data_IF_767447238476
#
_entry.id   IF_767447238476
#
_cell.length_a   1.000
_cell.length_b   1.000
_cell.length_c   1.000
_cell.angle_alpha   90.00
_cell.angle_beta   90.00
_cell.angle_gamma   90.00
#
_symmetry.space_group_name_H-M   'P 1'
#
loop_
_entity.id
_entity.type
_entity.pdbx_description
1 polymer ?
#
# COMPACT_ATOMS: atom_id res chain seq x y z
N UNK A 1 22.14 -22.57 6.62
CA UNK A 1 23.18 -21.29 7.51
C UNK A 1 23.38 -20.34 6.68
N UNK A 2 24.02 -20.90 5.43
CA UNK A 2 24.71 -19.11 4.92
C UNK A 2 23.80 -18.25 4.71
N UNK A 3 22.45 -18.99 4.35
CA UNK A 3 21.54 -17.42 4.10
C UNK A 3 20.91 -17.11 5.16
N UNK A 4 20.96 -17.52 6.59
CA UNK A 4 20.82 -16.90 7.61
C UNK A 4 21.68 -15.85 8.22
N UNK A 5 22.79 -16.13 7.57
CA UNK A 5 24.10 -15.27 7.88
C UNK A 5 24.16 -13.86 7.37
N UNK A 6 23.81 -14.08 5.78
CA UNK A 6 23.61 -13.26 4.67
C UNK A 6 22.45 -11.86 5.40
N UNK A 7 21.50 -12.73 5.96
CA UNK A 7 20.49 -11.73 6.57
C UNK A 7 20.67 -10.39 7.15
N UNK A 8 21.74 -10.70 7.77
CA UNK A 8 22.01 -9.56 9.02
C UNK A 8 22.83 -8.78 8.15
N UNK A 9 23.59 -8.99 6.75
CA UNK A 9 24.51 -8.09 6.19
C UNK A 9 23.71 -6.31 6.43
N UNK A 10 22.27 -6.24 5.91
CA UNK A 10 21.97 -4.96 6.31
C UNK A 10 22.23 -4.32 7.57
N UNK A 11 21.82 -5.09 8.66
CA UNK A 11 22.01 -4.83 10.20
C UNK A 11 23.27 -4.47 10.46
N UNK A 12 24.72 -5.35 10.05
CA UNK A 12 25.91 -5.04 10.42
C UNK A 12 26.87 -3.92 9.59
N UNK A 13 25.68 -3.46 8.32
CA UNK A 13 26.81 -2.31 7.83
C UNK A 13 26.94 -1.20 8.40
N UNK A 14 25.65 -0.81 9.04
CA UNK A 14 25.92 -0.08 9.95
C UNK A 14 26.90 0.49 10.55
N UNK A 15 27.45 -0.29 11.20
CA UNK A 15 28.64 -0.05 12.28
C UNK A 15 29.72 0.53 11.47
N UNK A 16 30.11 -0.34 10.41
CA UNK A 16 31.56 0.65 9.97
C UNK A 16 31.37 2.06 8.86
N UNK A 17 29.83 1.87 8.40
CA UNK A 17 29.78 3.28 8.25
C UNK A 17 29.25 4.53 9.46
N UNK A 18 29.01 4.03 9.92
CA UNK A 18 28.84 5.09 11.29
C UNK A 18 30.23 5.49 11.83
N UNK A 19 30.94 4.58 12.06
CA UNK A 19 32.34 4.67 12.75
C UNK A 19 33.21 4.99 11.57
N UNK A 20 33.03 5.35 10.68
CA UNK A 20 33.77 5.49 9.39
C UNK A 20 34.13 7.23 9.44
N UNK A 21 32.33 7.52 9.71
CA UNK A 21 32.16 8.86 9.75
C UNK A 21 32.51 9.95 11.06
N UNK A 22 32.71 9.42 12.25
CA UNK A 22 33.72 9.80 13.11
C UNK A 22 34.68 9.91 12.84
N UNK A 23 35.33 8.89 12.49
CA UNK A 23 36.99 8.71 11.92
C UNK A 23 37.47 9.96 11.49
N UNK A 24 36.20 10.13 10.43
CA UNK A 24 36.68 11.09 9.41
C UNK A 24 36.54 12.65 10.02
N UNK A 25 35.83 12.89 11.32
CA UNK A 25 35.44 13.81 11.55
C UNK A 25 36.44 14.28 12.84
N UNK A 26 37.08 12.94 13.26
CA UNK A 26 38.34 12.82 14.34
C UNK A 26 39.61 13.47 13.95
N UNK A 27 39.73 13.04 12.09
CA UNK A 27 41.03 13.37 11.65
C UNK A 27 41.30 14.75 11.33
N UNK A 28 39.40 15.03 10.78
CA UNK A 28 39.63 16.45 10.60
C UNK A 28 40.24 17.44 12.04
N UNK A 29 39.37 17.34 12.81
CA UNK A 29 39.43 17.61 14.61
C UNK A 29 41.13 18.08 14.42
N UNK A 30 41.62 16.32 14.65
CA UNK A 30 43.47 16.67 14.51
C UNK A 30 44.39 16.91 13.80
N UNK A 31 43.76 17.90 12.49
CA UNK A 31 44.65 18.48 11.54
C UNK A 31 44.88 19.55 11.96
N UNK A 32 43.80 20.38 13.09
CA UNK A 32 44.15 21.55 13.83
C UNK A 32 44.98 21.65 14.98
N UNK A 33 44.83 20.28 15.97
CA UNK A 33 45.74 20.06 17.18
C UNK A 33 46.24 18.69 17.43
N UNK A 34 47.35 18.33 17.17
CA UNK A 34 48.36 17.21 16.36
C UNK A 34 48.35 16.73 18.13
N UNK A 35 48.39 16.54 18.87
CA UNK A 35 48.62 16.28 20.46
C UNK A 35 46.82 16.19 20.87
N UNK A 36 46.11 16.10 20.43
CA UNK A 36 44.42 16.03 20.37
C UNK A 36 44.15 14.64 20.39
N UNK A 37 43.27 14.50 21.83
CA UNK A 37 42.70 13.08 22.23
C UNK A 37 41.73 12.24 20.88
N UNK A 38 41.87 13.01 20.10
CA UNK A 38 41.10 12.45 18.54
C UNK A 38 41.96 12.13 17.83
N UNK A 39 43.20 12.14 18.00
CA UNK A 39 44.66 12.02 16.99
C UNK A 39 44.52 10.26 17.79
N UNK A 40 44.82 10.26 18.93
CA UNK A 40 45.08 9.11 19.94
C UNK A 40 44.25 8.02 19.73
N UNK A 41 42.76 8.47 19.50
CA UNK A 41 42.02 7.90 19.31
C UNK A 41 41.31 6.84 17.95
N UNK A 42 42.51 7.97 16.75
CA UNK A 42 42.22 7.04 15.69
C UNK A 42 42.45 5.51 15.21
N UNK A 43 43.46 4.96 15.54
CA UNK A 43 44.01 3.51 15.67
C UNK A 43 43.25 2.94 16.30
N UNK A 44 42.18 3.46 17.25
CA UNK A 44 41.46 2.54 17.98
C UNK A 44 40.34 2.29 17.18
N UNK A 45 39.61 3.29 16.21
CA UNK A 45 38.57 3.49 15.53
C UNK A 45 38.59 2.83 13.95
N UNK A 46 40.00 2.90 13.73
CA UNK A 46 40.16 2.14 12.46
C UNK A 46 40.46 0.23 12.83
N UNK A 47 40.74 0.04 13.96
CA UNK A 47 40.71 -1.43 13.91
C UNK A 47 39.07 -1.62 14.26
N UNK A 48 38.25 -1.24 15.13
CA UNK A 48 36.85 -0.89 14.86
C UNK A 48 35.92 -1.33 13.77
N UNK A 49 36.73 -0.39 12.82
CA UNK A 49 36.69 -0.30 11.13
C UNK A 49 36.52 -1.47 10.45
N UNK A 50 37.87 -2.13 10.57
CA UNK A 50 38.50 -3.16 10.14
C UNK A 50 37.44 -4.36 10.40
N UNK A 51 37.38 -4.78 11.61
CA UNK A 51 36.66 -5.96 12.44
C UNK A 51 35.08 -5.77 11.73
N UNK A 52 34.09 -4.91 11.85
CA UNK A 52 33.41 -4.37 11.37
C UNK A 52 33.27 -4.54 10.09
N UNK A 53 33.74 -3.94 9.14
CA UNK A 53 34.15 -4.15 7.63
C UNK A 53 34.25 -5.21 6.94
N UNK A 54 35.01 -6.48 7.83
CA UNK A 54 35.33 -7.53 7.22
C UNK A 54 34.09 -8.49 7.70
N UNK A 55 33.49 -8.28 8.76
CA UNK A 55 32.13 -9.42 8.97
C UNK A 55 31.21 -8.77 8.06
N UNK A 56 31.14 -7.31 7.65
CA UNK A 56 30.04 -6.69 6.83
C UNK A 56 30.20 -7.67 5.41
N UNK A 57 31.65 -7.23 4.82
CA UNK A 57 31.94 -8.09 3.41
C UNK A 57 31.89 -9.72 3.62
N UNK A 58 31.88 -10.40 4.97
CA UNK A 58 31.65 -11.48 4.57
C UNK A 58 30.06 -11.95 4.73
N UNK A 59 29.26 -11.24 5.78
CA UNK A 59 27.90 -11.39 5.56
C UNK A 59 27.20 -10.91 4.34
N UNK A 60 27.78 -9.82 3.41
CA UNK A 60 27.26 -9.59 1.87
C UNK A 60 27.73 -10.49 1.39
N UNK A 61 28.93 -11.40 1.50
CA UNK A 61 29.23 -12.42 0.00
C UNK A 61 28.32 -13.67 0.22
N UNK A 62 27.78 -14.09 1.19
CA UNK A 62 26.72 -14.75 2.43
C UNK A 62 25.64 -14.89 1.19
N UNK A 63 25.18 -13.69 1.04
CA UNK A 63 24.04 -12.76 0.35
C UNK A 63 23.74 -12.61 -0.42
N UNK A 64 25.08 -12.46 -1.42
CA UNK A 64 25.14 -12.55 -2.83
C UNK A 64 25.29 -13.69 -3.46
N UNK A 65 25.10 -14.82 -2.37
CA UNK A 65 24.77 -16.10 -3.20
C UNK A 65 23.33 -16.36 -3.39
N UNK A 66 22.55 -15.88 -2.93
CA UNK A 66 21.26 -15.94 -2.81
C UNK A 66 20.27 -15.89 -4.78
N UNK A 67 21.13 -14.93 -5.76
CA UNK A 67 21.19 -14.93 -6.96
C UNK A 67 19.99 -13.91 -6.80
N UNK A 68 19.19 -12.83 -6.02
CA UNK A 68 18.68 -11.99 -5.58
C UNK A 68 18.27 -10.89 -6.58
N UNK A 69 19.98 -10.32 -6.74
CA UNK A 69 20.08 -9.21 -7.38
C UNK A 69 20.91 -8.79 -8.76
N UNK A 70 20.94 -8.04 -8.98
CA UNK A 70 21.72 -7.50 -10.70
C UNK A 70 23.29 -7.99 -10.03
N UNK A 71 23.80 -8.96 -11.13
CA UNK A 71 24.88 -9.58 -10.47
C UNK A 71 26.43 -8.51 -11.07
N UNK A 72 26.08 -7.79 -12.03
CA UNK A 72 27.71 -6.86 -12.13
C UNK A 72 27.16 -5.31 -10.79
N UNK A 73 26.05 -4.81 -10.58
CA UNK A 73 25.92 -3.74 -9.66
C UNK A 73 26.16 -4.83 -8.10
N UNK A 74 25.81 -6.28 -7.87
CA UNK A 74 26.16 -6.57 -6.71
C UNK A 74 28.21 -6.92 -6.95
N UNK A 75 28.69 -7.14 -8.09
CA UNK A 75 30.19 -7.16 -8.22
C UNK A 75 30.91 -6.09 -7.54
N UNK A 76 29.91 -4.78 -8.68
CA UNK A 76 31.17 -3.43 -7.95
C UNK A 76 30.96 -3.08 -6.29
N UNK A 77 29.92 -3.23 -5.87
CA UNK A 77 29.34 -3.43 -4.58
C UNK A 77 30.72 -3.83 -3.91
N UNK A 78 30.40 -5.43 -3.89
CA UNK A 78 31.47 -6.36 -3.28
C UNK A 78 32.91 -5.40 -3.49
N UNK A 79 33.35 -5.02 -4.50
CA UNK A 79 34.61 -4.85 -4.53
C UNK A 79 34.88 -3.23 -3.72
N UNK A 80 34.30 -2.74 -3.73
CA UNK A 80 34.30 -1.42 -2.76
C UNK A 80 34.31 -1.50 -1.49
N UNK A 81 33.43 -2.56 -1.09
CA UNK A 81 33.22 -2.99 0.07
C UNK A 81 35.07 -3.91 0.55
N UNK A 82 34.77 -4.51 -0.48
CA UNK A 82 36.75 -5.05 0.22
C UNK A 82 37.59 -4.09 0.49
N UNK A 83 37.75 -3.25 -0.60
CA UNK A 83 38.83 -1.96 -0.61
C UNK A 83 38.70 -1.36 0.38
N UNK A 84 37.79 -0.94 0.92
CA UNK A 84 36.84 -0.32 2.39
C UNK A 84 37.48 -0.96 3.27
N UNK A 85 37.43 -2.57 3.51
CA UNK A 85 38.30 -3.22 4.94
C UNK A 85 39.74 -3.17 4.37
N UNK A 86 40.35 -3.33 3.37
CA UNK A 86 41.40 -3.42 3.19
C UNK A 86 42.40 -2.16 3.63
N UNK A 87 41.63 -0.70 2.92
CA UNK A 87 42.09 0.29 3.71
C UNK A 87 42.26 0.66 4.98
N UNK A 88 41.13 0.44 5.36
CA UNK A 88 41.04 0.52 6.99
C UNK A 88 42.28 -0.40 7.69
N UNK A 89 42.43 -1.38 7.64
CA UNK A 89 43.58 -2.79 8.10
C UNK A 89 45.05 -1.65 7.56
N UNK A 90 45.29 -0.96 6.30
CA UNK A 90 46.52 -0.35 5.77
C UNK A 90 46.60 0.85 6.88
N UNK A 91 45.49 1.72 6.82
CA UNK A 91 45.83 2.80 8.10
C UNK A 91 46.28 2.74 8.72
N UNK A 92 45.52 1.82 9.70
CA UNK A 92 45.71 1.10 11.36
C UNK A 92 47.11 0.59 11.24
N UNK A 93 47.53 -0.23 10.57
CA UNK A 93 49.19 -0.67 10.74
C UNK A 93 50.18 0.60 10.13
N UNK A 94 49.52 1.82 8.95
CA UNK A 94 50.32 2.59 8.90
C UNK A 94 50.85 3.91 10.24
N UNK A 95 49.49 4.16 10.62
CA UNK A 95 49.42 4.86 11.98
C UNK A 95 50.19 4.55 13.41
N UNK A 96 49.77 2.88 13.25
CA UNK A 96 50.48 2.47 14.83
C UNK A 96 52.15 2.62 14.08
N UNK A 97 52.83 2.03 12.89
CA UNK A 97 53.97 1.98 12.80
C UNK A 97 54.32 3.69 12.55
N UNK A 98 53.73 4.42 12.54
CA UNK A 98 54.41 5.62 12.25
C UNK A 98 54.86 5.61 11.22
N UNK A 99 54.63 5.23 9.99
CA UNK A 99 55.20 4.97 8.33
C UNK A 99 54.43 6.54 7.44
N UNK A 100 55.04 7.22 6.74
CA UNK A 100 54.60 8.29 6.02
C UNK A 100 53.16 8.64 6.28
N UNK A 101 53.58 9.86 6.70
CA UNK A 101 52.53 10.78 6.04
C UNK A 101 51.64 10.92 4.84
N UNK A 102 52.58 11.12 3.78
CA UNK A 102 51.73 11.25 2.60
C UNK A 102 50.95 9.90 2.29
N UNK A 103 51.02 8.88 2.30
CA UNK A 103 50.59 7.38 2.39
C UNK A 103 49.58 7.27 2.56
N UNK A 104 49.44 7.72 4.08
CA UNK A 104 48.27 7.59 5.35
C UNK A 104 47.38 8.80 4.61
N UNK A 105 47.93 9.94 4.21
CA UNK A 105 46.64 10.97 3.68
C UNK A 105 46.27 10.71 2.29
N UNK A 106 47.25 9.89 1.41
CA UNK A 106 46.33 9.60 0.21
C UNK A 106 45.16 8.38 0.38
N UNK A 107 45.50 7.69 1.34
CA UNK A 107 44.46 6.62 1.83
C UNK A 107 43.53 7.11 2.34
N UNK A 108 43.28 8.07 3.88
CA UNK A 108 42.24 8.97 4.21
C UNK A 108 41.51 9.78 3.01
N UNK A 109 42.10 10.05 1.89
CA UNK A 109 41.43 11.04 0.61
C UNK A 109 41.06 10.13 -0.11
N UNK A 110 41.46 8.88 -0.48
CA UNK A 110 40.57 7.48 -1.57
C UNK A 110 39.43 7.16 -0.81
N UNK A 111 39.81 6.84 0.67
CA UNK A 111 38.72 6.35 1.39
C UNK A 111 36.88 6.70 1.19
N UNK A 112 37.33 8.01 1.08
CA UNK A 112 35.67 8.92 1.46
C UNK A 112 35.19 8.80 -0.01
N UNK A 113 35.30 8.99 -0.89
CA UNK A 113 34.47 8.88 -2.13
C UNK A 113 34.32 6.97 -2.44
N UNK A 114 35.32 6.34 -1.93
CA UNK A 114 34.80 4.88 -1.94
C UNK A 114 33.88 4.34 -1.25
N UNK A 115 33.63 4.98 -0.01
CA UNK A 115 32.08 5.13 0.93
C UNK A 115 31.11 5.11 0.24
N UNK A 116 31.43 6.62 -0.23
CA UNK A 116 30.15 7.39 -0.57
C UNK A 116 29.27 6.42 -1.81
N UNK A 117 30.70 5.73 -2.87
CA UNK A 117 30.07 4.83 -4.06
C UNK A 117 29.49 3.57 -2.98
N UNK A 118 30.07 3.13 -2.38
CA UNK A 118 29.70 2.16 -1.57
C UNK A 118 28.60 2.08 -1.38
N UNK A 119 28.02 2.66 -0.08
CA UNK A 119 26.77 3.91 0.12
C UNK A 119 25.62 3.77 -0.97
N UNK A 120 25.93 4.36 -2.40
CA UNK A 120 24.98 4.71 -3.01
C UNK A 120 24.39 3.14 -3.95
N UNK A 121 25.75 2.52 -4.13
CA UNK A 121 25.67 1.24 -4.84
C UNK A 121 24.53 0.00 -4.25
N UNK A 122 24.94 0.21 -2.67
CA UNK A 122 24.35 -0.50 -1.41
C UNK A 122 22.74 0.24 -1.23
N UNK A 123 22.65 1.05 -1.35
CA UNK A 123 20.87 2.09 -1.33
C UNK A 123 19.98 1.15 -2.99
N UNK A 124 21.40 1.62 -3.87
CA UNK A 124 20.82 0.98 -5.44
C UNK A 124 20.24 -0.61 -5.56
N UNK A 125 21.03 -1.53 -4.82
CA UNK A 125 20.38 -2.80 -4.76
C UNK A 125 19.04 -3.34 -3.65
N UNK A 126 18.96 -1.83 -2.45
CA UNK A 126 17.76 -2.35 -1.68
C UNK A 126 16.63 -1.50 -1.92
N UNK A 127 16.93 -0.27 -2.65
CA UNK A 127 15.72 0.85 -3.56
C UNK A 127 15.65 0.81 -5.22
N UNK A 128 16.24 0.15 -5.65
CA UNK A 128 16.68 -0.10 -6.96
C UNK A 128 17.56 1.69 -7.17
N UNK A 129 17.94 1.38 -8.72
CA UNK A 129 18.97 2.26 -9.78
C UNK A 129 18.31 4.06 -9.15
N UNK A 130 16.78 4.69 -9.25
CA UNK A 130 16.67 5.87 -8.95
C UNK A 130 16.67 6.05 -7.75
N UNK A 131 17.03 5.44 -6.52
CA UNK A 131 16.94 5.54 -5.02
C UNK A 131 17.08 7.03 -4.13
N UNK A 132 18.21 7.47 -5.35
CA UNK A 132 18.65 8.89 -4.96
C UNK A 132 18.03 10.07 -5.96
N UNK A 133 17.59 9.57 -7.20
CA UNK A 133 16.56 10.22 -7.80
C UNK A 133 16.24 10.79 -7.19
N UNK A 134 15.85 12.50 -7.20
CA UNK A 134 14.25 13.43 -7.00
C UNK A 134 13.14 12.97 -8.04
N UNK A 135 13.01 11.96 -9.11
CA UNK A 135 12.14 12.14 -9.70
C UNK A 135 11.46 10.70 -9.22
N UNK A 136 10.38 11.15 -8.08
CA UNK A 136 9.31 10.16 -7.61
C UNK A 136 8.41 9.70 -8.92
N UNK A 137 8.98 9.00 -9.61
CA UNK A 137 8.11 8.10 -10.66
C UNK A 137 7.38 7.09 -9.53
N UNK A 138 6.24 7.45 -8.72
CA UNK A 138 5.32 6.88 -7.86
C UNK A 138 4.56 5.91 -8.89
N UNK A 139 4.20 4.87 -9.38
CA UNK A 139 3.43 4.15 -10.00
C UNK A 139 1.95 4.14 -9.53
N UNK A 140 1.38 5.30 -10.88
CA UNK A 140 0.51 5.75 -10.73
C UNK A 140 -0.88 4.84 -10.72
N UNK A 141 -2.00 4.42 -10.16
CA UNK A 141 -2.72 3.56 -10.84
C UNK A 141 -4.10 4.31 -11.66
N UNK A 142 -4.30 3.62 -13.05
CA UNK A 142 -4.92 4.28 -13.67
C UNK A 142 -6.54 4.24 -13.32
N UNK A 143 -7.11 5.42 -13.86
CA UNK A 143 -8.24 6.08 -13.13
C UNK A 143 -9.27 5.34 -14.55
N UNK A 144 -9.93 4.39 -13.95
CA UNK A 144 -10.84 3.85 -15.00
C UNK A 144 -12.46 4.83 -14.98
N UNK A 145 -12.65 5.44 -15.81
CA UNK A 145 -13.88 6.71 -16.01
C UNK A 145 -14.88 5.33 -16.77
N UNK A 146 -14.18 4.70 -18.08
CA UNK A 146 -15.73 3.52 -18.69
C UNK A 146 -14.38 2.19 -18.58
N UNK A 147 -15.23 0.75 -17.26
CA UNK A 147 -14.91 -0.33 -17.73
C UNK A 147 -14.46 -0.60 -18.49
N UNK A 148 -15.51 -0.27 -19.41
CA UNK A 148 -15.98 -1.28 -21.44
C UNK A 148 -14.41 -0.77 -22.24
N UNK A 149 -14.10 0.09 -22.14
CA UNK A 149 -13.06 1.15 -22.75
C UNK A 149 -11.66 0.82 -22.29
N UNK A 150 -11.37 0.08 -21.05
CA UNK A 150 -10.33 0.24 -20.41
C UNK A 150 -9.15 -0.90 -21.22
N UNK A 151 -8.41 -1.21 -20.94
CA UNK A 151 -7.17 -2.06 -21.28
C UNK A 151 -7.14 -2.96 -20.27
N UNK A 152 -7.17 -3.82 -20.94
CA UNK A 152 -7.34 -5.71 -19.90
C UNK A 152 -6.22 -5.35 -19.17
N UNK A 153 -5.15 -5.03 -19.85
CA UNK A 153 -3.60 -5.70 -19.22
C UNK A 153 -3.46 -4.31 -18.22
N UNK A 154 -2.97 -2.91 -18.65
CA UNK A 154 -2.67 -2.00 -18.50
C UNK A 154 -3.71 -1.24 -17.25
N UNK A 155 -4.50 -1.25 -17.24
CA UNK A 155 -5.62 -1.04 -16.23
C UNK A 155 -6.42 -2.08 -15.54
N UNK A 156 -6.26 -2.84 -15.69
CA UNK A 156 -6.80 -3.82 -14.38
C UNK A 156 -5.87 -4.65 -13.89
N UNK A 157 -5.05 -5.61 -14.89
CA UNK A 157 -3.81 -6.45 -14.20
C UNK A 157 -2.69 -5.81 -13.92
N UNK A 158 -1.81 -4.88 -15.09
CA UNK A 158 -0.68 -4.17 -14.35
C UNK A 158 -1.00 -3.30 -13.03
N UNK A 159 -2.04 -2.82 -12.41
CA UNK A 159 -1.83 -2.41 -10.87
C UNK A 159 -1.38 -3.34 -10.31
N UNK A 160 -2.32 -5.12 -9.96
CA UNK A 160 -2.24 -5.93 -8.88
C UNK A 160 -1.02 -6.60 -8.97
N UNK A 161 -0.19 -6.26 -10.49
CA UNK A 161 1.14 -6.62 -10.68
C UNK A 161 2.05 -5.66 -9.76
N UNK A 162 2.24 -4.40 -10.48
CA UNK A 162 2.48 -3.26 -9.26
C UNK A 162 2.43 -3.57 -8.23
N UNK A 163 1.63 -3.43 -7.67
CA UNK A 163 1.45 -3.49 -5.92
C UNK A 163 1.61 -4.66 -5.60
N UNK A 164 1.49 -6.18 -5.94
CA UNK A 164 1.75 -7.01 -4.98
C UNK A 164 2.88 -8.03 -5.96
N UNK A 165 3.26 -7.67 -6.93
CA UNK A 165 4.82 -8.83 -7.28
C UNK A 165 5.90 -7.76 -7.92
N UNK A 166 5.79 -6.58 -8.62
CA UNK A 166 7.14 -6.08 -8.26
C UNK A 166 7.74 -5.93 -7.33
N UNK A 167 7.77 -5.35 -6.02
CA UNK A 167 8.56 -5.38 -4.96
C UNK A 167 9.63 -6.91 -4.85
N UNK A 168 9.52 -7.85 -5.54
CA UNK A 168 10.21 -9.22 -5.71
C UNK A 168 10.45 -9.66 -7.11
N UNK A 169 9.58 -8.85 -8.44
CA UNK A 169 10.37 -9.45 -9.34
C UNK A 169 9.57 -8.58 -10.57
N UNK A 170 10.78 -7.30 -10.57
CA UNK A 170 10.93 -5.95 -11.60
C UNK A 170 12.12 -6.02 -11.94
N UNK A 171 12.71 -5.26 -12.58
CA UNK A 171 13.85 -4.47 -12.71
C UNK A 171 14.99 -4.46 -11.72
N UNK A 172 14.41 -4.13 -10.56
CA UNK A 172 15.44 -4.04 -9.06
C UNK A 172 15.35 -5.01 -8.41
N UNK A 173 14.79 -5.85 -8.77
CA UNK A 173 14.55 -7.48 -7.78
C UNK A 173 14.08 -8.60 -8.55
N UNK A 174 14.67 -9.68 -9.14
CA UNK A 174 14.28 -10.68 -9.91
C UNK A 174 14.95 -11.91 -9.04
N UNK A 175 13.66 -12.33 -8.42
CA UNK A 175 14.00 -13.76 -7.06
C UNK A 175 13.34 -14.61 -8.38
N UNK A 176 13.61 -15.85 -8.57
CA UNK A 176 13.39 -16.63 -9.15
C UNK A 176 13.81 -16.76 -10.94
N UNK A 177 14.90 -15.56 -11.23
CA UNK A 177 15.18 -14.67 -12.69
C UNK A 177 13.89 -14.45 -13.24
N UNK A 178 12.63 -14.47 -12.56
CA UNK A 178 11.29 -13.46 -12.83
C UNK A 178 11.55 -12.40 -12.57
N UNK A 179 10.49 -11.25 -14.12
CA UNK A 179 10.64 -10.22 -14.06
C UNK A 179 8.85 -9.57 -14.98
N UNK A 180 8.63 -9.08 -14.06
CA UNK A 180 6.48 -8.73 -14.17
C UNK A 180 6.53 -7.53 -14.23
N UNK A 181 7.55 -6.48 -14.87
CA UNK A 181 6.96 -5.05 -14.99
C UNK A 181 7.45 -4.83 -15.97
N UNK A 182 7.51 -5.30 -17.36
CA UNK A 182 7.52 -5.58 -18.56
C UNK A 182 6.43 -6.80 -19.43
N UNK A 183 5.71 -6.26 -20.48
CA UNK A 183 5.14 -7.74 -21.26
C UNK A 183 6.27 -8.40 -21.84
N UNK A 184 7.45 -7.81 -22.36
CA UNK A 184 8.33 -8.84 -22.77
C UNK A 184 9.22 -9.25 -22.15
N UNK A 185 9.18 -9.41 -20.81
CA UNK A 185 9.77 -9.61 -19.48
C UNK A 185 8.76 -10.98 -18.70
N UNK A 186 7.77 -10.60 -19.34
CA UNK A 186 6.59 -11.69 -18.19
C UNK A 186 6.20 -13.07 -19.20
N UNK A 187 6.31 -12.43 -20.84
CA UNK A 187 6.29 -13.39 -22.08
C UNK A 187 7.27 -14.31 -22.00
N UNK A 188 8.97 -14.01 -21.34
CA UNK A 188 10.28 -14.51 -21.04
C UNK A 188 10.06 -15.76 -19.95
N UNK A 189 9.17 -15.69 -19.00
CA UNK A 189 9.23 -16.61 -17.57
C UNK A 189 10.23 -16.04 -16.69
N UNK A 190 10.57 -17.23 -16.19
CA UNK A 190 11.63 -17.38 -14.82
C UNK A 190 12.49 -18.83 -15.06
N UNK A 191 12.90 -18.96 -13.33
CA UNK A 191 13.91 -20.23 -13.92
C UNK A 191 13.02 -21.49 -14.01
N UNK A 192 11.62 -21.55 -13.51
CA UNK A 192 10.61 -22.92 -13.62
C UNK A 192 10.40 -22.88 -15.46
N UNK A 193 10.92 -22.03 -16.21
CA UNK A 193 10.01 -22.05 -17.76
C UNK A 193 9.19 -21.35 -18.04
N UNK A 194 8.02 -21.33 -18.30
CA UNK A 194 7.16 -20.78 -19.27
C UNK A 194 5.80 -20.42 -18.01
N UNK A 195 5.91 -19.14 -17.69
CA UNK A 195 5.26 -18.46 -16.50
C UNK A 195 3.87 -18.85 -17.04
N UNK A 196 3.40 -18.46 -18.41
CA UNK A 196 1.88 -18.71 -18.95
C UNK A 196 1.50 -19.73 -19.73
N UNK A 197 0.68 -20.06 -19.48
CA UNK A 197 0.30 -20.71 -20.80
C UNK A 197 -1.17 -20.19 -21.07
N UNK A 198 -1.35 -19.46 -22.47
CA UNK A 198 -2.58 -18.29 -23.03
C UNK A 198 -3.06 -20.13 -23.28
N UNK A 199 -4.65 -19.85 -22.87
CA UNK A 199 -6.01 -20.24 -22.81
C UNK A 199 -6.30 -20.76 -21.96
N UNK A 200 -5.05 -21.38 -21.14
CA UNK A 200 -4.96 -22.16 -19.60
C UNK A 200 -4.24 -22.02 -18.34
N UNK A 201 -5.35 -21.06 -17.95
CA UNK A 201 -5.10 -20.54 -16.82
C UNK A 201 -4.41 -21.75 -15.25
N UNK A 202 -5.31 -22.64 -15.36
CA UNK A 202 -5.26 -23.69 -14.35
C UNK A 202 -3.48 -24.58 -14.72
N UNK A 203 -3.27 -24.35 -15.99
CA UNK A 203 -1.84 -25.29 -16.18
C UNK A 203 -0.96 -24.29 -16.26
N UNK A 204 -0.83 -22.48 -15.53
CA UNK A 204 0.04 -22.17 -16.10
C UNK A 204 0.46 -21.79 -14.47
N UNK A 205 1.59 -21.59 -14.79
CA UNK A 205 2.72 -21.52 -13.15
C UNK A 205 1.99 -20.30 -12.20
N UNK A 206 2.11 -19.17 -12.82
CA UNK A 206 1.53 -17.80 -12.41
C UNK A 206 0.30 -18.71 -11.60
N UNK A 207 -0.55 -19.14 -12.26
CA UNK A 207 -2.17 -19.35 -11.17
C UNK A 207 -2.07 -20.09 -10.48
N UNK A 208 -1.21 -21.42 -10.84
CA UNK A 208 -0.61 -22.35 -9.68
C UNK A 208 -0.06 -21.57 -8.46
N UNK A 209 0.72 -21.32 -8.43
CA UNK A 209 1.52 -20.58 -7.25
C UNK A 209 0.30 -19.32 -6.61
N UNK A 210 -0.59 -18.68 -7.23
CA UNK A 210 -1.56 -17.92 -6.79
C UNK A 210 -2.71 -18.49 -5.90
N UNK A 211 -3.08 -19.65 -6.19
CA UNK A 211 -3.98 -20.64 -5.42
C UNK A 211 -3.34 -21.91 -4.94
N UNK A 212 -1.91 -21.49 -4.41
CA UNK A 212 -1.75 -22.33 -3.37
C UNK A 212 -1.63 -21.40 -2.31
N UNK A 213 -1.73 -22.77 -0.95
CA UNK A 213 -1.70 -22.48 0.18
C UNK A 213 -0.80 -21.98 1.01
N UNK A 214 -1.25 -20.54 1.46
CA UNK A 214 -0.24 -19.51 1.99
C UNK A 214 0.83 -20.17 2.78
N UNK A 215 0.57 -21.12 3.35
CA UNK A 215 1.79 -21.53 4.19
C UNK A 215 2.86 -22.94 2.96
N UNK A 216 2.56 -22.70 2.01
CA UNK A 216 3.49 -23.64 0.50
C UNK A 216 4.79 -22.38 0.51
N UNK A 217 6.13 -22.67 0.66
CA UNK A 217 7.39 -21.99 -0.09
C UNK A 217 7.14 -21.42 -1.42
N UNK A 218 6.52 -22.61 -1.92
CA UNK A 218 6.36 -22.00 -3.88
C UNK A 218 4.93 -21.14 -3.86
N UNK A 219 3.86 -20.59 -2.77
CA UNK A 219 3.31 -19.86 -2.93
C UNK A 219 3.54 -18.27 -2.97
N UNK A 220 3.24 -17.57 -4.26
CA UNK A 220 3.31 -15.84 -3.95
C UNK A 220 2.26 -15.64 -4.57
N UNK A 221 1.80 -14.12 -3.59
CA UNK A 221 3.26 -13.71 -2.89
C UNK A 221 3.35 -14.31 -1.54
N UNK A 222 4.76 -14.15 -0.88
CA UNK A 222 4.90 -14.91 0.66
C UNK A 222 4.28 -14.56 1.46
N UNK A 223 3.20 -15.07 2.39
CA UNK A 223 2.55 -15.34 3.74
C UNK A 223 2.80 -13.82 4.48
N UNK A 224 3.76 -12.90 4.20
CA UNK A 224 4.35 -11.54 5.01
C UNK A 224 4.24 -10.65 4.10
N UNK A 225 3.73 -11.24 2.39
CA UNK A 225 2.99 -9.93 1.76
C UNK A 225 2.09 -9.67 1.69
N UNK A 226 1.75 -8.20 0.84
CA UNK A 226 0.00 -8.19 0.59
C UNK A 226 -0.31 -9.33 -0.44
N UNK A 227 -1.60 -10.29 0.19
CA UNK A 227 -1.89 -10.96 -0.50
C UNK A 227 -3.04 -10.46 -1.85
N UNK A 228 -3.19 -11.16 -2.99
CA UNK A 228 -4.56 -10.92 -3.44
C UNK A 228 -5.62 -11.44 -2.84
N UNK A 229 -6.95 -10.57 -3.34
CA UNK A 229 -8.36 -10.92 -2.82
C UNK A 229 -8.57 -12.09 -4.30
N UNK A 230 -9.29 -12.91 -3.69
CA UNK A 230 -10.12 -14.12 -4.89
C UNK A 230 -10.54 -13.02 -5.71
N UNK A 231 -11.38 -11.77 -6.03
CA UNK A 231 -11.76 -10.95 -7.12
C UNK A 231 -10.33 -10.64 -8.18
N UNK A 232 -9.22 -10.48 -7.49
CA UNK A 232 -7.77 -10.29 -8.30
C UNK A 232 -7.12 -11.23 -8.79
N UNK A 233 -7.51 -12.96 -8.35
CA UNK A 233 -6.74 -14.04 -8.82
C UNK A 233 -7.91 -14.05 -9.97
N UNK A 234 -9.12 -14.57 -9.72
CA UNK A 234 -10.70 -14.29 -10.93
C UNK A 234 -9.98 -13.61 -12.19
N UNK A 235 -9.11 -12.16 -12.06
CA UNK A 235 -8.95 -11.06 -13.17
C UNK A 235 -7.78 -11.69 -13.67
N UNK A 236 -6.53 -12.80 -13.01
CA UNK A 236 -5.67 -12.70 -13.62
C UNK A 236 -6.17 -14.34 -14.34
N UNK A 237 -6.69 -14.81 -13.79
CA UNK A 237 -7.31 -16.18 -14.45
C UNK A 237 -7.62 -15.77 -15.77
N UNK A 238 -8.96 -14.99 -15.62
CA UNK A 238 -9.32 -14.84 -17.12
C UNK A 238 -8.62 -14.16 -17.71
N UNK A 239 -7.48 -12.99 -17.66
CA UNK A 239 -6.54 -12.72 -18.16
C UNK A 239 -5.89 -13.56 -18.86
N UNK A 240 -5.46 -14.68 -18.37
CA UNK A 240 -4.64 -15.62 -18.99
C UNK A 240 -5.55 -16.19 -19.89
N UNK A 241 -7.30 -17.03 -19.47
CA UNK A 241 -7.72 -17.83 -20.37
C UNK A 241 -8.12 -16.66 -21.53
N UNK A 242 -7.94 -15.15 -21.60
CA UNK A 242 -8.26 -14.56 -22.89
C UNK A 242 -6.96 -14.74 -23.76
N UNK A 243 -6.14 -15.08 -23.14
CA UNK A 243 -4.74 -15.58 -24.33
C UNK A 243 -3.69 -14.27 -24.25
N UNK A 244 -3.96 -13.74 -22.64
CA UNK A 244 -2.47 -13.09 -22.51
C UNK A 244 -2.48 -11.93 -23.41
N UNK A 245 -3.20 -10.94 -23.34
CA UNK A 245 -3.52 -9.86 -24.55
C UNK A 245 -3.20 -8.85 -23.40
N UNK A 246 -1.96 -7.92 -23.99
CA UNK A 246 -1.62 -6.53 -23.82
C UNK A 246 -2.02 -5.24 -24.31
N UNK A 247 -2.59 -5.35 -25.35
CA UNK A 247 -3.10 -4.48 -26.03
C UNK A 247 -5.35 -4.69 -26.01
N UNK A 248 -5.43 -5.55 -25.94
CA UNK A 248 -7.18 -5.20 -25.89
C UNK A 248 -7.91 -4.65 -25.00
N UNK A 249 -9.17 -4.43 -25.23
CA UNK A 249 -10.09 -3.91 -24.80
C UNK A 249 -10.81 -4.74 -23.96
N UNK A 250 -11.55 -4.60 -22.90
CA UNK A 250 -12.34 -5.56 -21.70
C UNK A 250 -13.62 -5.91 -22.47
N UNK A 251 -14.08 -4.91 -23.20
CA UNK A 251 -15.62 -5.53 -23.98
C UNK A 251 -14.90 -5.91 -25.77
N UNK A 252 -13.69 -5.96 -26.00
CA UNK A 252 -13.14 -7.01 -27.30
C UNK A 252 -12.89 -8.81 -26.39
N UNK A 253 -12.98 -8.79 -25.06
CA UNK A 253 -12.90 -10.13 -24.38
C UNK A 253 -14.31 -11.12 -24.18
N UNK A 254 -14.24 -11.82 -24.56
CA UNK A 254 -15.24 -12.59 -23.19
C UNK A 254 -15.51 -12.75 -22.29
N UNK A 255 -16.75 -12.52 -21.62
CA UNK A 255 -16.68 -12.18 -19.71
C UNK A 255 -17.83 -13.06 -19.31
N UNK A 256 -17.53 -13.61 -18.30
CA UNK A 256 -18.55 -14.15 -17.62
C UNK A 256 -19.05 -13.28 -16.91
N UNK A 257 -20.53 -13.93 -16.54
CA UNK A 257 -20.91 -12.85 -15.65
C UNK A 257 -20.53 -12.13 -13.90
N UNK A 258 -19.69 -13.39 -13.95
CA UNK A 258 -18.74 -12.73 -12.29
C UNK A 258 -17.85 -12.13 -12.78
N UNK A 259 -17.37 -12.15 -13.75
CA UNK A 259 -16.03 -11.48 -14.17
C UNK A 259 -16.48 -10.18 -14.66
N UNK A 260 -17.72 -9.81 -15.01
CA UNK A 260 -18.56 -8.99 -15.18
C UNK A 260 -18.73 -7.95 -14.00
N UNK A 261 -19.56 -8.91 -12.93
CA UNK A 261 -19.17 -8.24 -11.18
C UNK A 261 -18.52 -7.61 -10.94
N UNK A 262 -17.09 -8.14 -10.67
CA UNK A 262 -15.92 -7.90 -10.56
C UNK A 262 -15.22 -6.84 -10.93
N UNK A 263 -15.49 -6.29 -12.72
CA UNK A 263 -14.96 -5.33 -13.52
C UNK A 263 -16.04 -4.21 -12.89
N UNK A 264 -17.31 -4.18 -12.98
CA UNK A 264 -17.80 -3.03 -12.64
C UNK A 264 -17.53 -2.56 -10.98
N UNK A 265 -17.41 -3.32 -9.81
CA UNK A 265 -16.92 -3.13 -8.68
C UNK A 265 -15.53 -2.46 -8.72
N UNK A 266 -14.19 -2.91 -9.19
CA UNK A 266 -13.35 -1.86 -9.93
C UNK A 266 -13.69 -0.76 -10.38
N UNK A 267 -14.28 0.01 -10.96
CA UNK A 267 -15.14 0.88 -11.41
C UNK A 267 -15.07 1.44 -10.67
N UNK A 268 -15.47 0.78 -9.70
CA UNK A 268 -16.89 1.38 -8.39
C UNK A 268 -16.00 1.51 -7.00
N UNK A 269 -14.79 0.82 -6.91
CA UNK A 269 -14.01 0.54 -5.38
C UNK A 269 -12.85 1.60 -5.44
N UNK A 270 -13.46 2.81 -5.13
CA UNK A 270 -12.69 3.39 -4.24
C UNK A 270 -13.57 4.77 -3.03
N UNK A 271 -13.45 4.32 -1.65
CA UNK A 271 -14.07 5.19 -1.09
C UNK A 271 -13.59 6.46 -0.57
N UNK A 272 -13.45 7.10 -1.70
CA UNK A 272 -12.81 8.67 -2.01
C UNK A 272 -13.94 9.28 -2.95
N UNK A 273 -14.65 10.40 -2.84
CA UNK A 273 -15.46 10.92 -4.03
C UNK A 273 -14.59 10.74 -5.32
N UNK A 274 -14.91 9.72 -5.83
CA UNK A 274 -14.28 10.08 -7.37
C UNK A 274 -15.22 11.38 -8.16
N UNK A 275 -14.43 11.94 -9.15
CA UNK A 275 -14.04 13.63 -9.15
C UNK A 275 -15.40 12.62 -10.42
N UNK A 276 -15.87 12.00 -10.59
CA UNK A 276 -16.91 11.52 -11.66
C UNK A 276 -18.43 11.45 -10.70
N UNK A 277 -18.26 11.91 -9.46
CA UNK A 277 -19.17 11.75 -8.66
C UNK A 277 -19.29 13.21 -7.76
N UNK A 278 -18.67 14.28 -8.16
CA UNK A 278 -18.78 15.72 -8.04
C UNK A 278 -20.07 16.27 -8.59
N UNK A 279 -20.64 17.12 -8.25
CA UNK A 279 -21.92 18.22 -8.73
C UNK A 279 -20.71 18.64 -10.10
N UNK A 280 -21.94 18.90 -10.98
CA UNK A 280 -21.71 19.31 -12.64
C UNK A 280 -21.00 21.11 -12.00
N UNK A 281 -21.88 21.65 -11.42
CA UNK A 281 -22.08 23.15 -11.28
C UNK A 281 -21.35 23.36 -10.11
N UNK A 282 -20.65 25.02 -10.51
CA UNK A 282 -19.77 25.73 -10.07
C UNK A 282 -20.01 26.02 -8.79
N UNK A 283 -19.60 25.99 -7.54
CA UNK A 283 -20.27 26.46 -6.24
C UNK A 283 -19.26 27.75 -5.80
N UNK A 284 -19.49 28.48 -5.28
CA UNK A 284 -18.86 29.34 -4.61
C UNK A 284 -17.79 29.12 -3.91
N UNK A 285 -16.98 29.30 -3.44
CA UNK A 285 -15.70 28.06 -2.29
C UNK A 285 -16.35 29.00 -0.87
N UNK A 286 -16.17 28.20 -0.08
CA UNK A 286 -16.19 28.34 1.71
C UNK A 286 -15.68 29.79 2.25
N UNK A 287 -15.83 29.92 3.46
CA UNK A 287 -15.30 31.18 3.87
C UNK A 287 -13.72 30.60 4.84
N UNK A 288 -12.75 30.89 4.24
CA UNK A 288 -11.57 30.54 5.06
C UNK A 288 -11.48 30.99 6.23
N UNK A 289 -12.16 31.66 6.83
CA UNK A 289 -12.15 31.81 8.32
C UNK A 289 -13.12 30.43 8.91
N UNK A 290 -13.94 30.18 7.98
CA UNK A 290 -15.04 29.18 8.73
C UNK A 290 -13.98 28.14 8.73
N UNK A 291 -13.43 27.75 7.71
CA UNK A 291 -12.85 26.48 7.46
C UNK A 291 -11.60 25.99 8.46
N UNK A 292 -10.47 27.31 8.66
CA UNK A 292 -9.96 27.34 9.73
C UNK A 292 -10.35 27.17 11.53
N UNK A 293 -11.29 27.42 11.71
CA UNK A 293 -12.08 27.54 12.76
C UNK A 293 -12.83 25.62 12.85
N UNK A 294 -12.82 24.91 11.78
CA UNK A 294 -13.63 23.59 11.63
C UNK A 294 -11.83 22.74 12.52
N UNK A 295 -11.12 23.32 11.72
CA UNK A 295 -10.03 22.80 11.57
C UNK A 295 -9.01 22.68 12.97
N UNK A 296 -9.08 23.76 13.34
CA UNK A 296 -9.01 23.44 14.92
C UNK A 296 -9.51 22.99 15.82
N UNK A 297 -10.62 22.63 15.56
CA UNK A 297 -11.65 21.91 16.38
C UNK A 297 -11.47 20.24 15.87
N UNK A 298 -9.96 19.90 15.84
CA UNK A 298 -9.49 18.43 15.41
C UNK A 298 -10.87 18.02 14.58
N UNK A 299 -11.47 18.65 13.59
CA UNK A 299 -12.04 18.03 12.47
C UNK A 299 -11.64 18.19 11.08
N UNK A 300 -11.62 17.04 10.58
CA UNK A 300 -10.66 17.61 9.15
C UNK A 300 -11.51 17.44 8.04
N UNK A 301 -11.26 18.93 7.37
CA UNK A 301 -12.20 19.67 6.56
C UNK A 301 -10.95 19.93 4.62
N UNK A 302 -11.32 19.20 4.06
CA UNK A 302 -10.23 19.52 3.16
C UNK A 302 -11.21 19.27 1.42
N UNK A 303 -10.59 19.93 0.32
CA UNK A 303 -11.36 20.00 -0.58
C UNK A 303 -11.20 18.39 -1.26
N UNK A 304 -12.03 18.21 -2.03
CA UNK A 304 -12.40 16.98 -2.53
C UNK A 304 -11.04 16.30 -3.62
N UNK A 305 -10.64 18.01 -4.40
CA UNK A 305 -10.03 17.68 -5.70
C UNK A 305 -8.74 19.05 -5.55
N UNK A 306 -8.20 19.04 -6.37
CA UNK A 306 -7.25 20.30 -7.00
C UNK A 306 -8.01 21.25 -7.72
N UNK A 307 -8.48 22.86 -7.12
CA UNK A 307 -9.48 23.42 -7.72
C UNK A 307 -10.91 23.13 -7.67
N UNK A 308 -11.58 22.32 -6.78
CA UNK A 308 -12.84 22.18 -6.04
C UNK A 308 -13.00 22.68 -5.00
N UNK A 309 -14.09 23.65 -4.95
CA UNK A 309 -15.07 24.73 -4.12
C UNK A 309 -15.73 23.23 -3.22
N UNK A 310 -15.78 21.97 -3.41
CA UNK A 310 -16.06 20.80 -2.85
C UNK A 310 -15.84 20.46 -1.54
N UNK A 311 -16.10 19.92 -0.75
CA UNK A 311 -15.60 19.54 0.64
C UNK A 311 -15.82 18.46 1.18
N UNK A 312 -14.59 17.29 1.35
CA UNK A 312 -15.09 15.90 2.78
C UNK A 312 -14.78 16.48 4.10
N UNK A 313 -15.60 16.38 4.76
CA UNK A 313 -15.40 16.32 6.23
C UNK A 313 -15.52 14.94 6.97
N UNK A 314 -14.44 14.82 8.31
CA UNK A 314 -14.34 13.56 8.95
C UNK A 314 -13.98 14.31 10.62
N UNK A 315 -15.02 13.49 11.12
CA UNK A 315 -16.10 14.08 12.22
C UNK A 315 -15.12 13.22 13.33
N UNK A 316 -13.88 13.46 13.60
CA UNK A 316 -12.99 12.37 14.30
C UNK A 316 -13.29 12.56 15.95
N UNK A 317 -14.41 12.27 16.10
CA UNK A 317 -15.20 12.05 17.87
C UNK A 317 -16.46 12.21 17.93
N UNK A 318 -16.57 11.60 18.89
CA UNK A 318 -17.87 10.79 19.86
C UNK A 318 -19.05 11.92 20.03
N UNK A 319 -18.27 13.42 20.52
CA UNK A 319 -18.93 14.37 20.56
C UNK A 319 -18.67 16.02 19.76
N UNK A 320 -19.32 16.54 18.94
CA UNK A 320 -18.93 17.91 18.97
C UNK A 320 -19.23 19.06 19.48
N UNK A 321 -19.37 20.30 19.50
CA UNK A 321 -19.82 21.57 19.98
C UNK A 321 -20.87 21.99 19.22
N UNK A 322 -21.85 23.09 19.30
CA UNK A 322 -22.37 23.56 18.36
C UNK A 322 -21.60 24.26 17.76
N UNK A 323 -21.16 25.30 18.58
CA UNK A 323 -20.70 26.13 17.08
C UNK A 323 -20.16 25.52 15.80
N UNK A 324 -19.65 24.51 16.10
CA UNK A 324 -18.69 23.58 15.22
C UNK A 324 -19.56 22.75 14.57
N UNK A 325 -20.44 22.85 15.16
CA UNK A 325 -21.59 22.25 13.60
C UNK A 325 -22.61 23.33 13.28
N UNK A 326 -22.51 24.50 13.77
CA UNK A 326 -23.23 25.56 12.96
C UNK A 326 -22.05 25.97 12.24
N UNK A 327 -21.03 26.11 12.22
CA UNK A 327 -20.00 26.36 11.05
C UNK A 327 -20.31 25.55 9.94
N UNK A 328 -20.29 24.00 10.36
CA UNK A 328 -20.62 23.48 9.21
C UNK A 328 -21.60 23.51 8.67
N UNK A 329 -23.14 23.63 9.05
CA UNK A 329 -24.52 24.09 8.63
C UNK A 329 -23.98 25.59 7.58
N UNK A 330 -23.13 26.17 7.95
CA UNK A 330 -22.78 27.58 7.24
C UNK A 330 -22.16 27.19 6.01
N UNK A 331 -21.49 26.23 5.66
CA UNK A 331 -20.88 25.26 4.45
C UNK A 331 -21.29 24.70 3.88
N UNK A 332 -22.65 23.81 4.13
CA UNK A 332 -23.38 22.87 3.70
C UNK A 332 -23.33 22.45 2.44
N UNK A 333 -23.69 23.92 1.33
CA UNK A 333 -23.94 23.51 -0.23
C UNK A 333 -22.42 22.93 -0.51
N UNK A 334 -21.32 23.45 -0.08
CA UNK A 334 -20.13 22.84 -0.32
C UNK A 334 -19.31 21.51 0.08
N UNK A 335 -20.63 20.75 1.17
CA UNK A 335 -20.00 19.48 1.32
C UNK A 335 -20.70 18.42 0.87
N UNK A 336 -20.01 17.32 0.24
CA UNK A 336 -20.31 16.73 -0.87
C UNK A 336 -19.97 14.63 0.12
N UNK A 337 -19.35 15.18 0.76
CA UNK A 337 -18.79 13.91 1.66
C UNK A 337 -18.55 14.08 3.42
N UNK A 338 -19.35 13.16 3.66
CA UNK A 338 -19.41 13.78 5.38
C UNK A 338 -19.00 12.06 6.17
N UNK A 339 -17.88 12.10 6.56
CA UNK A 339 -17.37 10.35 7.65
C UNK A 339 -17.96 11.25 9.09
N UNK A 340 -18.39 10.62 9.86
CA UNK A 340 -19.31 10.70 10.78
C UNK A 340 -19.65 9.43 11.89
N UNK A 341 -18.66 8.59 11.10
CA UNK A 341 -18.85 6.74 12.71
C UNK A 341 -18.43 7.11 13.68
N UNK A 342 -19.60 6.96 14.70
CA UNK A 342 -19.66 6.61 15.82
C UNK A 342 -19.47 8.29 16.76
N UNK A 343 -19.74 9.00 15.79
CA UNK A 343 -20.35 10.75 16.58
C UNK A 343 -21.98 10.65 16.95
N UNK A 344 -22.30 10.93 18.38
CA UNK A 344 -23.14 11.23 18.68
C UNK A 344 -23.97 12.62 18.56
N UNK A 345 -24.87 12.63 17.51
CA UNK A 345 -26.15 13.49 16.71
C UNK A 345 -27.06 13.81 17.80
N UNK A 346 -27.50 15.46 17.89
CA UNK A 346 -29.03 15.39 18.90
C UNK A 346 -30.39 15.44 17.84
N UNK A 347 -31.37 15.11 18.02
CA UNK A 347 -31.95 15.18 17.11
C UNK A 347 -32.45 16.62 16.41
N UNK A 348 -31.96 17.52 16.73
CA UNK A 348 -32.04 18.86 15.85
C UNK A 348 -30.75 19.10 15.08
N UNK A 349 -30.02 18.02 15.07
CA UNK A 349 -28.77 17.87 14.34
C UNK A 349 -29.16 16.94 12.88
N UNK A 350 -29.78 16.17 13.32
CA UNK A 350 -30.66 15.04 12.54
C UNK A 350 -31.41 15.55 11.66
N UNK A 351 -32.08 16.45 12.16
CA UNK A 351 -33.00 17.43 11.66
C UNK A 351 -32.38 18.42 10.51
N UNK A 352 -31.39 18.94 11.03
CA UNK A 352 -30.38 20.16 9.98
C UNK A 352 -29.42 19.17 8.95
N UNK A 353 -29.11 18.31 9.47
CA UNK A 353 -28.40 17.45 8.30
C UNK A 353 -29.19 17.44 6.83
N UNK A 354 -30.84 17.44 6.69
CA UNK A 354 -31.34 17.47 5.51
C UNK A 354 -30.87 19.26 4.69
N UNK A 355 -30.58 20.14 5.32
CA UNK A 355 -29.68 21.10 4.71
C UNK A 355 -28.58 20.91 3.89
N UNK A 356 -28.08 19.41 3.89
CA UNK A 356 -26.63 19.25 3.28
C UNK A 356 -26.90 18.82 1.67
N UNK A 357 -27.37 19.58 0.62
CA UNK A 357 -28.20 19.34 -0.39
C UNK A 357 -27.13 18.52 -1.51
N UNK A 358 -25.99 19.30 -1.01
CA UNK A 358 -25.11 18.13 -2.37
C UNK A 358 -24.46 16.83 -1.20
N UNK A 359 -25.00 16.34 -0.52
CA UNK A 359 -24.10 15.38 0.40
C UNK A 359 -24.18 14.35 -0.57
N UNK A 360 -23.41 13.20 -0.85
CA UNK A 360 -23.32 12.26 -1.81
C UNK A 360 -23.11 10.88 -1.07
N UNK A 361 -22.09 10.97 0.14
CA UNK A 361 -21.66 10.07 0.63
C UNK A 361 -21.85 10.10 2.11
N UNK A 362 -22.62 8.93 3.04
CA UNK A 362 -22.74 9.73 4.49
C UNK A 362 -22.25 8.17 5.28
N UNK A 363 -21.61 8.51 6.02
CA UNK A 363 -21.38 7.40 6.96
C UNK A 363 -21.48 8.21 8.13
N UNK A 364 -22.35 7.45 8.83
CA UNK A 364 -23.02 7.08 10.34
C UNK A 364 -23.31 6.54 11.24
N UNK A 365 -22.28 4.83 10.68
CA UNK A 365 -22.23 3.98 11.06
C UNK A 365 -21.48 4.25 12.89
N UNK A 366 -22.54 3.34 13.41
CA UNK A 366 -21.73 3.39 15.13
C UNK A 366 -22.40 4.30 15.48
N UNK A 367 -23.23 5.76 15.20
CA UNK A 367 -24.17 6.57 15.46
C UNK A 367 -25.33 6.12 16.17
N UNK A 368 -25.67 7.45 17.09
CA UNK A 368 -27.58 7.43 17.07
C UNK A 368 -28.47 7.38 16.81
N UNK A 369 -28.08 6.81 15.01
CA UNK A 369 -29.50 7.03 14.15
C UNK A 369 -30.33 6.47 14.62
N UNK A 370 -31.57 6.37 14.15
CA UNK A 370 -32.77 5.97 14.42
C UNK A 370 -33.66 6.12 13.36
N UNK A 371 -35.02 5.14 13.50
CA UNK A 371 -35.85 5.15 11.99
C UNK A 371 -36.41 6.33 12.40
N UNK A 372 -36.38 7.59 13.29
CA UNK A 372 -36.98 8.71 12.85
C UNK A 372 -36.10 9.76 12.05
N UNK A 373 -34.84 9.69 12.42
CA UNK A 373 -33.55 10.73 11.96
C UNK A 373 -33.53 10.04 10.36
N UNK A 374 -34.04 8.43 9.49
CA UNK A 374 -34.00 8.39 8.39
C UNK A 374 -35.12 9.27 7.59
N UNK A 375 -36.21 9.98 8.22
CA UNK A 375 -36.88 10.93 7.43
C UNK A 375 -36.07 11.92 7.09
N UNK A 376 -35.18 12.64 7.91
CA UNK A 376 -34.57 13.61 7.40
C UNK A 376 -33.03 13.03 6.67
N UNK A 377 -32.96 11.78 6.84
CA UNK A 377 -31.86 11.43 5.43
C UNK A 377 -32.20 11.51 4.01
N UNK A 378 -33.41 10.83 4.32
CA UNK A 378 -34.41 10.59 2.88
C UNK A 378 -34.33 12.28 2.40
N UNK A 379 -34.28 13.41 2.76
CA UNK A 379 -34.18 14.59 2.05
C UNK A 379 -33.15 15.13 1.24
N UNK A 380 -32.27 13.67 1.92
CA UNK A 380 -30.91 14.20 0.72
C UNK A 380 -31.05 13.89 -0.92
N UNK A 381 -31.39 14.34 -1.68
CA UNK A 381 -31.93 13.49 -2.81
C UNK A 381 -30.70 13.17 -3.86
N UNK A 382 -29.25 14.22 -3.44
CA UNK A 382 -27.96 13.54 -4.10
C UNK A 382 -27.18 12.40 -3.60
N UNK A 383 -27.78 11.29 -2.52
CA UNK A 383 -27.11 10.81 -2.11
C UNK A 383 -26.91 9.43 -2.13
N UNK A 384 -25.64 8.93 -2.37
CA UNK A 384 -25.56 7.51 -3.23
C UNK A 384 -24.92 7.02 -2.56
N UNK A 385 -23.97 7.06 -1.51
CA UNK A 385 -23.02 5.80 -0.35
C UNK A 385 -24.29 6.77 1.39
N UNK A 386 -24.98 5.14 1.73
CA UNK A 386 -25.33 5.59 2.59
C UNK A 386 -24.38 4.16 3.82
N UNK A 387 -23.78 4.89 4.97
CA UNK A 387 -23.26 3.66 5.41
C UNK A 387 -24.01 3.84 7.11
N UNK A 388 -25.05 2.44 7.40
CA UNK A 388 -25.70 2.34 8.56
C UNK A 388 -25.20 1.46 9.22
N UNK A 389 -24.05 0.93 9.08
CA UNK A 389 -23.22 -0.19 9.86
C UNK A 389 -23.29 -0.14 11.89
N UNK A 390 -23.36 -0.99 12.62
CA UNK A 390 -23.71 -1.11 13.65
C UNK A 390 -24.66 0.00 14.38
N UNK A 391 -25.73 -0.07 14.03
CA UNK A 391 -26.91 1.19 14.04
C UNK A 391 -28.46 0.48 14.68
N UNK A 392 -29.10 1.00 15.28
CA UNK A 392 -30.01 0.63 15.52
C UNK A 392 -31.59 0.19 14.72
N UNK A 393 -31.10 0.98 13.36
CA UNK A 393 -32.23 0.83 12.20
C UNK A 393 -32.95 -0.87 11.71
N UNK A 394 -34.13 -0.68 11.56
CA UNK A 394 -34.92 -1.69 11.44
C UNK A 394 -35.32 -1.59 9.68
N UNK A 395 -36.34 -2.56 9.49
CA UNK A 395 -36.84 -2.37 8.07
C UNK A 395 -37.86 -1.29 8.05
N UNK A 396 -38.60 -1.22 9.01
CA UNK A 396 -39.51 0.25 8.97
C UNK A 396 -38.81 1.69 8.76
N UNK A 397 -37.59 1.63 9.65
CA UNK A 397 -36.85 2.87 9.14
C UNK A 397 -36.44 2.84 7.46
N UNK A 398 -35.87 1.41 6.99
CA UNK A 398 -35.42 1.64 5.48
C UNK A 398 -36.70 1.95 4.72
N UNK A 399 -38.29 2.03 5.46
CA UNK A 399 -38.82 2.40 4.42
C UNK A 399 -38.86 4.30 3.91
N UNK A 400 -38.44 4.39 4.96
CA UNK A 400 -38.10 6.15 4.90
C UNK A 400 -37.53 6.41 3.81
N UNK A 401 -36.29 6.06 3.11
CA UNK A 401 -35.11 5.73 2.63
C UNK A 401 -36.15 5.78 1.11
N UNK A 402 -36.92 5.05 0.50
CA UNK A 402 -37.55 5.34 -0.58
C UNK A 402 -37.22 6.25 -1.59
N UNK A 403 -37.55 7.58 -1.34
CA UNK A 403 -37.00 8.76 -1.58
C UNK A 403 -35.99 9.00 -2.40
N UNK A 404 -34.58 8.32 -1.86
CA UNK A 404 -33.46 8.32 -2.52
C UNK A 404 -32.94 7.40 -3.64
N UNK A 405 -33.36 8.27 -4.48
CA UNK A 405 -33.26 7.24 -6.04
C UNK A 405 -31.80 7.43 -6.74
N UNK A 406 -31.02 7.92 -6.29
CA UNK A 406 -29.24 8.07 -6.54
C UNK A 406 -28.63 7.16 -5.66
N UNK A 407 -29.26 6.56 -4.79
CA UNK A 407 -28.65 5.60 -4.09
C UNK A 407 -28.20 4.25 -4.59
N UNK A 408 -27.04 4.29 -4.79
CA UNK A 408 -26.34 3.19 -5.16
C UNK A 408 -25.69 2.14 -4.68
N UNK A 409 -25.71 2.70 -2.61
CA UNK A 409 -24.73 1.74 -2.04
C UNK A 409 -25.44 1.92 -0.76
N UNK A 410 -26.14 0.69 0.08
CA UNK A 410 -26.18 0.77 1.29
C UNK A 410 -25.95 -0.31 2.20
N UNK A 411 -25.16 0.17 3.40
CA UNK A 411 -24.40 -0.40 4.06
C UNK A 411 -25.18 -0.78 5.25
N UNK A 412 -25.58 -2.75 5.81
CA UNK A 412 -26.53 -2.67 6.63
C UNK A 412 -25.78 -3.43 7.78
N UNK A 413 -24.87 -3.89 7.74
CA UNK A 413 -24.44 -5.03 8.81
C UNK A 413 -24.06 -4.52 10.12
N UNK A 414 -24.81 -5.61 11.02
CA UNK A 414 -25.44 -5.06 12.46
C UNK A 414 -26.06 -4.04 12.76
N UNK A 415 -27.18 -4.61 11.63
CA UNK A 415 -28.26 -3.72 11.89
C UNK A 415 -29.30 -4.70 12.60
N UNK A 416 -30.27 -3.99 12.84
CA UNK A 416 -31.78 -4.62 13.70
C UNK A 416 -32.59 -4.79 13.13
N UNK A 417 -32.29 -5.22 11.36
CA UNK A 417 -32.96 -5.46 10.03
C UNK A 417 -33.41 -7.19 10.61
N UNK A 418 -34.37 -7.15 10.47
CA UNK A 418 -34.75 -8.35 9.99
C UNK A 418 -34.83 -9.37 9.02
N UNK A 419 -33.85 -9.73 8.62
CA UNK A 419 -33.08 -10.77 6.98
C UNK A 419 -34.24 -11.50 7.21
N UNK A 420 -35.16 -11.98 7.11
CA UNK A 420 -36.85 -12.57 6.57
C UNK A 420 -37.49 -12.05 5.85
N UNK A 421 -37.43 -10.65 5.90
CA UNK A 421 -37.64 -9.60 5.12
C UNK A 421 -36.84 -9.16 4.20
N UNK A 422 -35.73 -9.85 3.83
CA UNK A 422 -34.90 -9.80 3.16
C UNK A 422 -35.44 -8.84 1.48
N UNK A 423 -35.95 -9.97 1.30
CA UNK A 423 -36.56 -9.96 -0.34
C UNK A 423 -37.39 -8.63 -0.25
N UNK A 424 -38.43 -8.44 0.13
CA UNK A 424 -39.27 -6.82 0.71
C UNK A 424 -38.06 -5.45 0.64
N UNK A 425 -37.13 -5.78 1.64
CA UNK A 425 -36.05 -4.66 1.60
C UNK A 425 -35.44 -4.57 0.32
N UNK A 426 -35.03 -5.66 -0.67
CA UNK A 426 -34.26 -5.89 -1.62
C UNK A 426 -34.86 -4.83 -2.89
N UNK A 427 -36.42 -5.02 -2.84
CA UNK A 427 -37.36 -4.74 -3.86
C UNK A 427 -37.50 -3.12 -3.41
N UNK A 428 -37.37 -2.85 -2.43
CA UNK A 428 -37.41 -1.64 -1.92
C UNK A 428 -36.14 -0.87 -2.48
N UNK A 429 -34.93 -0.87 -3.22
CA UNK A 429 -33.89 -0.19 -3.42
C UNK A 429 -33.35 -1.10 -5.01
N UNK A 430 -34.11 -1.47 -6.15
CA UNK A 430 -33.57 -2.17 -7.14
C UNK A 430 -32.54 -1.88 -7.85
N UNK A 431 -31.71 -0.65 -7.35
CA UNK A 431 -30.96 -0.04 -7.96
C UNK A 431 -30.04 0.23 -7.19
N UNK A 432 -29.40 -0.34 -6.21
CA UNK A 432 -28.96 -0.35 -4.94
C UNK A 432 -28.54 -1.60 -4.23
N UNK A 433 -26.77 -1.47 -4.26
CA UNK A 433 -25.81 -2.67 -3.57
C UNK A 433 -26.10 -2.47 -2.56
N UNK A 434 -27.13 -2.99 -1.80
CA UNK A 434 -27.76 -3.62 -0.53
C UNK A 434 -26.36 -4.71 0.39
N UNK A 435 -25.76 -4.08 1.03
CA UNK A 435 -24.61 -4.91 1.98
C UNK A 435 -24.93 -5.14 3.32
N UNK A 436 -25.39 -6.64 3.75
CA UNK A 436 -25.34 -6.89 5.27
C UNK A 436 -24.15 -7.33 6.08
N UNK A 437 -23.44 -7.81 5.10
CA UNK A 437 -22.27 -8.37 6.07
C UNK A 437 -21.93 -9.88 6.39
N UNK A 438 -23.04 -10.26 5.95
CA UNK A 438 -23.44 -11.79 5.96
C UNK A 438 -22.56 -12.10 5.58
N UNK A 439 -21.48 -12.35 4.85
CA UNK A 439 -20.89 -12.86 3.88
C UNK A 439 -20.53 -14.64 4.48
N UNK A 440 -21.45 -15.30 3.61
CA UNK A 440 -21.10 -17.00 3.70
C UNK A 440 -20.26 -17.38 2.55
N UNK A 441 -19.02 -17.50 3.57
CA UNK A 441 -17.88 -18.34 3.00
C UNK A 441 -17.92 -19.44 2.97
N UNK A 442 -17.65 -19.97 1.58
CA UNK A 442 -18.22 -21.90 1.57
C UNK A 442 -17.33 -22.48 1.74
N UNK A 443 -17.65 -23.46 2.80
CA UNK A 443 -16.34 -24.07 3.66
C UNK A 443 -15.85 -25.29 2.52
N UNK A 444 -14.72 -24.91 2.16
CA UNK A 444 -13.74 -25.95 1.34
C UNK A 444 -13.38 -26.59 1.98
N UNK A 445 -13.45 -27.80 0.81
CA UNK A 445 -12.96 -29.56 1.20
C UNK A 445 -11.57 -29.35 2.32
N UNK A 446 -10.54 -28.25 1.74
CA UNK A 446 -9.38 -27.87 2.69
C UNK A 446 -9.48 -27.22 4.32
N UNK A 447 -10.67 -27.15 4.81
CA UNK A 447 -11.38 -26.17 5.70
C UNK A 447 -11.54 -27.01 6.97
N UNK A 448 -11.59 -28.35 6.10
CA UNK A 448 -11.19 -29.56 7.51
C UNK A 448 -9.98 -30.32 7.92
N UNK A 449 -9.51 -29.58 8.49
CA UNK A 449 -8.03 -30.95 9.40
C UNK A 449 -8.84 -31.90 9.40
N UNK A 450 -8.63 -33.16 9.28
CA UNK A 450 -8.67 -34.71 9.41
C UNK A 450 -8.01 -34.85 10.77
N UNK A 451 -8.83 -34.66 12.12
CA UNK A 451 -7.35 -35.24 13.30
C UNK A 451 -7.88 -36.91 13.19
N UNK A 452 -7.05 -37.54 13.22
CA UNK A 452 -6.89 -38.82 13.23
C UNK A 452 -7.05 -39.19 15.14
N UNK A 453 -7.97 -40.07 15.69
CA UNK A 453 -8.03 -40.23 16.90
C UNK A 453 -7.00 -40.61 17.63
N UNK A 454 -5.78 -41.11 16.84
CA UNK A 454 -4.13 -41.23 17.35
C UNK A 454 -3.59 -39.67 17.98
N UNK A 455 -3.90 -39.12 17.10
CA UNK A 455 -3.08 -37.79 17.46
C UNK A 455 -3.64 -37.02 18.67
N UNK A 456 -4.69 -37.68 19.39
CA UNK A 456 -5.76 -36.90 20.92
C UNK A 456 -5.29 -37.71 21.75
N UNK A 457 -4.48 -38.58 21.95
CA UNK A 457 -3.63 -39.37 23.13
C UNK A 457 -2.42 -38.46 23.47
N UNK A 458 -2.68 -38.03 24.42
CA UNK A 458 -1.21 -36.98 25.37
C UNK A 458 -0.25 -37.98 25.35
N UNK A 459 1.07 -37.53 24.85
CA UNK A 459 2.58 -38.61 25.56
C UNK A 459 2.88 -37.46 26.61
#
# INVERSE_FOLDING_TARGET
>A
MSQLFGQFHPLILHLPIGIWTIAYLFKWLSLKNKESVFEKTLPVLLLVIFISSFSTSLSGYLLSLSGAYEEELVNNHKLAGIALTIISGVLYWLIKKDISLKFQHGLWIASAPILFITGHWGGSLTHGEDYLSFSNKTYEKPIIDNIDDALVYTDVIEPIFAEKCWACHSAKKQKGELRLDGEKWILKGGETGDLLIPHKSTDSDLYQRLVMDTSDDDHMPPSRKPQLSEDEVKLVAWWIDAGVSFDKKVNELEQSPEIKSILKRLANKETEVSVSDLPETEIKAANDATLEMIKESRITILPVAQNSNYLTVNLLGKTIADSVWQSLESVSENIVSMKAAGTNFTPERWNSLAGFKNLRTLDISGTNVDNDALKSIAQLAELRVLNLNNTKITEAGLEQLKPLQKLRSLYLFRTEINLNKWESIQSLFPNTVLDTGNYQVPTLKSDTTIFRKEDLVEN
#
